data_IF_574826962714
#
_entry.id   IF_574826962714
#
_cell.length_a   1.000
_cell.length_b   1.000
_cell.length_c   1.000
_cell.angle_alpha   90.00
_cell.angle_beta   90.00
_cell.angle_gamma   90.00
#
_symmetry.space_group_name_H-M   'P 1'
#
loop_
_entity.id
_entity.type
_entity.pdbx_description
1 polymer ?
#
# COMPACT_ATOMS: atom_id res chain seq x y z
N UNK A 1 18.23 -6.98 16.39
CA UNK A 1 19.00 -7.97 15.28
C UNK A 1 19.87 -7.08 14.57
N UNK A 2 21.23 -7.69 13.95
CA UNK A 2 21.23 -7.26 12.68
C UNK A 2 21.22 -7.39 11.42
N UNK A 3 20.79 -6.52 10.19
CA UNK A 3 20.18 -6.45 9.17
C UNK A 3 21.46 -5.60 8.08
N UNK A 4 21.56 -6.85 7.31
CA UNK A 4 22.86 -5.89 6.22
C UNK A 4 22.34 -4.92 5.63
N UNK A 5 23.13 -3.78 5.57
CA UNK A 5 23.00 -2.13 5.01
C UNK A 5 22.62 -2.53 3.49
N UNK A 6 22.51 -3.84 3.17
CA UNK A 6 21.64 -3.62 1.56
C UNK A 6 20.31 -3.95 1.59
N UNK A 7 19.58 -5.22 2.29
CA UNK A 7 18.50 -5.34 2.22
C UNK A 7 17.89 -4.58 2.91
N UNK A 8 18.64 -3.75 3.92
CA UNK A 8 17.37 -2.96 5.01
C UNK A 8 17.17 -1.69 3.85
N UNK A 9 18.18 -1.12 3.26
CA UNK A 9 17.65 -0.07 2.13
C UNK A 9 16.27 -0.54 0.98
N UNK A 10 16.75 -2.05 0.87
CA UNK A 10 15.90 -2.32 -0.05
C UNK A 10 14.76 -2.63 -0.01
N UNK A 11 14.45 -3.14 1.57
CA UNK A 11 13.01 -2.82 2.58
C UNK A 11 12.47 -1.61 2.32
N UNK A 12 13.34 -0.23 3.13
CA UNK A 12 13.23 0.95 2.40
C UNK A 12 12.67 1.44 1.49
N UNK A 13 13.08 1.15 0.48
CA UNK A 13 13.18 1.57 -0.53
C UNK A 13 11.69 1.29 -1.18
N UNK A 14 11.17 0.00 -1.18
CA UNK A 14 10.09 -0.74 -1.61
C UNK A 14 8.96 -0.63 -0.77
N UNK A 15 8.89 -0.18 0.59
CA UNK A 15 8.35 0.35 1.65
C UNK A 15 8.30 1.98 1.17
N UNK A 16 8.61 2.89 0.95
CA UNK A 16 8.79 4.06 0.37
C UNK A 16 7.89 4.22 -1.23
N UNK A 17 8.52 3.66 -2.27
CA UNK A 17 8.01 3.32 -3.26
C UNK A 17 6.01 3.12 -3.03
N UNK A 18 5.86 1.63 -2.51
CA UNK A 18 4.60 1.30 -2.56
C UNK A 18 3.33 1.88 -1.14
N UNK A 19 4.53 2.81 -0.28
CA UNK A 19 3.13 2.93 0.76
C UNK A 19 3.04 1.48 1.82
N UNK A 20 2.77 0.98 1.21
CA UNK A 20 2.67 -0.51 2.13
C UNK A 20 3.39 -1.25 1.94
N UNK A 21 3.52 -2.14 2.58
CA UNK A 21 4.14 -3.24 2.97
C UNK A 21 3.29 -4.81 3.49
N UNK A 22 3.51 -6.00 3.09
CA UNK A 22 3.01 -7.15 3.85
C UNK A 22 3.90 -8.49 4.22
N UNK A 23 3.77 -9.15 4.71
CA UNK A 23 4.48 -10.48 5.29
C UNK A 23 3.50 -11.21 6.27
N UNK A 24 3.78 -12.43 5.82
CA UNK A 24 3.38 -13.59 6.53
C UNK A 24 3.64 -13.76 8.10
N UNK A 25 3.19 -14.43 8.77
CA UNK A 25 4.10 -14.54 10.58
C UNK A 25 4.59 -15.98 10.10
N UNK A 26 5.77 -16.02 9.21
CA UNK A 26 6.44 -17.33 8.86
C UNK A 26 8.19 -16.52 8.93
N UNK A 27 8.66 -16.69 10.26
CA UNK A 27 10.22 -16.37 10.39
C UNK A 27 11.14 -17.45 9.44
N UNK A 28 10.54 -18.05 8.77
CA UNK A 28 11.62 -19.19 8.61
C UNK A 28 11.16 -19.06 6.97
N UNK A 29 10.45 -18.46 6.40
CA UNK A 29 10.71 -17.79 5.23
C UNK A 29 11.91 -17.28 4.59
N UNK A 30 12.27 -17.83 3.80
CA UNK A 30 14.11 -17.18 2.86
C UNK A 30 14.11 -16.34 2.76
N UNK A 31 12.84 -16.07 1.87
CA UNK A 31 12.85 -14.83 0.84
C UNK A 31 11.53 -14.25 0.54
N UNK A 32 11.26 -13.22 1.05
CA UNK A 32 10.07 -12.57 0.81
C UNK A 32 9.09 -12.38 -1.07
N UNK A 33 8.23 -12.54 -0.97
CA UNK A 33 7.61 -12.43 -2.32
C UNK A 33 8.15 -11.11 -3.06
N UNK A 34 8.08 -9.95 -2.33
CA UNK A 34 7.97 -8.98 -3.27
C UNK A 34 9.62 -8.24 -3.02
N UNK A 35 10.34 -8.53 -2.04
CA UNK A 35 11.37 -7.63 -1.83
C UNK A 35 12.30 -8.83 -1.57
N UNK A 36 13.97 -8.18 -2.20
CA UNK A 36 14.90 -9.33 -2.05
C UNK A 36 15.84 -9.18 -1.03
N UNK A 37 14.92 -9.63 0.10
CA UNK A 37 15.34 -9.94 1.58
C UNK A 37 14.50 -11.12 2.42
N UNK A 38 14.96 -11.41 3.30
CA UNK A 38 14.56 -12.44 4.25
C UNK A 38 13.20 -12.09 4.54
N UNK A 39 12.33 -13.08 5.32
CA UNK A 39 11.05 -12.53 5.71
C UNK A 39 11.16 -12.26 7.59
N UNK A 40 11.90 -12.78 8.19
CA UNK A 40 12.57 -12.37 9.37
C UNK A 40 13.16 -10.87 9.17
N UNK A 41 13.60 -10.55 8.43
CA UNK A 41 14.56 -9.23 8.17
C UNK A 41 13.41 -8.07 8.38
N UNK A 42 12.19 -8.37 7.07
CA UNK A 42 11.44 -7.70 7.00
C UNK A 42 10.30 -7.75 8.27
N UNK A 43 10.31 -8.22 8.92
CA UNK A 43 9.51 -8.49 10.11
C UNK A 43 10.15 -7.54 11.23
N UNK A 44 11.15 -7.75 11.69
CA UNK A 44 12.20 -7.43 12.62
C UNK A 44 12.16 -6.05 11.84
N UNK A 45 12.77 -5.54 10.69
CA UNK A 45 12.76 -4.05 10.67
C UNK A 45 11.38 -3.26 10.81
N UNK A 46 10.24 -3.67 10.33
CA UNK A 46 9.18 -3.53 10.58
C UNK A 46 8.46 -3.40 12.03
N UNK A 47 8.92 -4.38 12.55
CA UNK A 47 8.67 -4.20 14.06
C UNK A 47 9.52 -2.72 14.83
N UNK A 48 10.92 -2.46 14.38
CA UNK A 48 11.59 -1.24 14.97
C UNK A 48 11.12 -0.01 13.98
N UNK A 49 10.41 -0.26 13.01
CA UNK A 49 9.68 0.99 12.53
C UNK A 49 8.44 1.25 13.66
N UNK A 50 7.44 0.53 13.75
CA UNK A 50 6.34 0.46 14.71
C UNK A 50 6.73 0.97 15.70
N UNK A 51 7.81 0.45 16.27
CA UNK A 51 8.43 1.43 17.82
C UNK A 51 8.60 3.02 17.66
N UNK A 52 9.02 3.23 16.68
CA UNK A 52 9.10 4.90 16.50
C UNK A 52 8.43 5.34 15.53
N UNK A 53 6.76 4.26 15.53
CA UNK A 53 5.76 5.37 15.04
C UNK A 53 5.85 5.52 13.45
N UNK A 54 7.12 5.59 12.82
CA UNK A 54 6.97 5.54 11.48
C UNK A 54 6.14 4.62 10.30
N UNK A 55 5.70 3.44 10.98
CA UNK A 55 4.45 2.77 10.16
C UNK A 55 3.38 2.18 11.20
N UNK A 56 2.35 2.27 10.52
CA UNK A 56 1.21 1.80 11.61
C UNK A 56 0.88 -0.01 11.42
N UNK A 57 0.99 -1.08 12.06
CA UNK A 57 0.81 -2.28 12.05
C UNK A 57 -0.43 -2.45 11.79
N UNK A 58 -0.94 -3.20 11.28
CA UNK A 58 -2.33 -4.24 11.35
C UNK A 58 -1.92 -6.18 11.19
N UNK A 59 -2.07 -6.57 12.22
CA UNK A 59 -2.02 -7.81 12.39
C UNK A 59 -3.72 -8.90 11.75
N UNK A 60 -3.80 -9.49 10.76
CA UNK A 60 -5.32 -10.17 10.47
C UNK A 60 -4.68 -12.02 9.90
N UNK A 61 -5.48 -12.79 9.92
CA UNK A 61 -4.89 -13.99 9.66
C UNK A 61 -3.85 -14.53 9.34
N UNK A 62 -2.80 -14.32 10.61
CA UNK A 62 -1.49 -14.40 10.46
C UNK A 62 -0.16 -13.57 9.38
N UNK A 63 -0.90 -12.74 9.27
CA UNK A 63 -0.46 -11.67 8.25
C UNK A 63 -0.21 -10.67 8.59
N UNK A 64 0.96 -9.67 8.79
CA UNK A 64 1.37 -8.22 8.95
C UNK A 64 1.04 -7.50 7.59
N UNK A 65 0.66 -6.29 8.13
CA UNK A 65 0.36 -5.30 6.82
C UNK A 65 0.53 -4.05 7.68
N UNK A 66 1.76 -3.45 7.09
CA UNK A 66 2.24 -2.12 7.61
C UNK A 66 1.84 -0.87 6.60
N UNK A 67 1.59 0.36 7.39
CA UNK A 67 0.63 1.39 6.79
C UNK A 67 2.35 2.55 6.70
N UNK A 68 2.78 2.97 5.97
CA UNK A 68 3.63 4.16 6.20
C UNK A 68 3.16 5.60 6.73
N UNK A 69 3.63 6.06 7.85
CA UNK A 69 2.93 7.22 8.08
C UNK A 69 3.70 8.53 7.72
N UNK A 70 3.20 9.57 7.83
CA UNK A 70 3.70 10.78 7.87
C UNK A 70 5.11 10.45 8.08
N UNK A 71 5.37 10.78 9.17
CA UNK A 71 6.69 10.82 10.20
C UNK A 71 8.02 10.11 9.37
N UNK A 72 7.10 8.31 8.86
CA UNK A 72 7.82 7.61 8.36
C UNK A 72 8.59 7.87 6.50
N UNK A 73 7.39 8.97 6.13
CA UNK A 73 7.72 9.18 5.00
C UNK A 73 8.70 10.32 4.80
N UNK A 74 8.85 11.31 5.95
CA UNK A 74 10.09 12.06 6.16
C UNK A 74 11.45 11.74 6.60
N UNK A 75 11.04 10.56 7.70
CA UNK A 75 12.45 9.42 7.93
C UNK A 75 12.79 8.72 6.57
N UNK A 76 12.44 8.15 5.65
CA UNK A 76 13.01 7.54 5.09
C UNK A 76 13.34 8.46 3.68
N UNK A 77 12.48 10.01 3.57
CA UNK A 77 13.28 10.27 2.71
C UNK A 77 14.37 11.08 3.06
N UNK A 78 15.25 10.94 4.19
CA UNK A 78 16.45 11.47 4.79
C UNK A 78 17.36 9.98 5.06
N UNK A 79 16.73 8.81 5.12
CA UNK A 79 17.53 7.64 4.89
C UNK A 79 18.00 7.23 3.80
N UNK A 80 16.76 7.32 2.62
CA UNK A 80 17.10 7.10 1.53
C UNK A 80 18.23 8.66 0.18
N UNK A 81 18.60 9.43 0.91
CA UNK A 81 18.41 10.88 0.44
C UNK A 81 17.73 10.75 -1.10
N UNK A 82 16.73 10.81 -0.37
CA UNK A 82 15.82 11.46 -2.21
C UNK A 82 15.33 12.79 -1.99
N UNK A 83 15.16 13.55 -2.81
CA UNK A 83 14.71 14.51 -3.45
C UNK A 83 13.12 14.64 -2.95
N UNK A 84 12.33 15.81 -2.48
CA UNK A 84 11.51 16.25 -1.90
C UNK A 84 10.09 15.70 -2.44
N UNK A 85 10.46 15.72 -4.14
CA UNK A 85 9.29 15.13 -5.07
C UNK A 85 8.73 14.31 -5.08
N UNK A 86 9.57 13.10 -4.70
CA UNK A 86 9.15 11.89 -4.77
C UNK A 86 8.09 11.33 -3.91
N UNK A 87 6.56 11.56 -3.66
CA UNK A 87 5.99 11.12 -2.94
C UNK A 87 5.56 9.37 -3.38
N UNK A 88 4.93 8.52 -2.44
CA UNK A 88 4.78 7.25 -2.30
C UNK A 88 3.33 7.28 -3.74
N UNK A 89 3.03 5.90 -4.11
CA UNK A 89 2.10 5.53 -4.64
C UNK A 89 0.82 5.88 -4.17
N UNK A 90 1.10 5.55 -3.09
CA UNK A 90 -0.16 6.13 -2.12
C UNK A 90 -0.97 7.36 -2.06
N UNK A 91 -0.25 8.43 -2.05
CA UNK A 91 0.01 10.21 -2.38
C UNK A 91 -0.23 10.41 -3.77
N UNK A 92 0.07 9.33 -4.87
CA UNK A 92 -0.14 10.01 -6.40
C UNK A 92 -1.62 9.74 -6.42
N UNK A 93 -2.28 10.71 -6.55
CA UNK A 93 -3.51 10.99 -6.75
C UNK A 93 -4.07 10.02 -8.33
N UNK A 94 -4.90 9.12 -7.71
CA UNK A 94 -4.46 8.10 -9.06
C UNK A 94 -6.18 8.92 -10.05
N UNK A 95 -6.02 9.28 -11.39
CA UNK A 95 -7.01 10.15 -12.09
C UNK A 95 -8.23 8.93 -12.10
N UNK A 96 -9.01 9.30 -11.29
CA UNK A 96 -10.00 8.65 -10.94
C UNK A 96 -10.79 8.96 -12.74
N UNK A 97 -10.76 7.65 -13.56
CA UNK A 97 -11.42 7.75 -14.60
C UNK A 97 -12.30 8.87 -14.66
N UNK A 98 -12.84 9.55 -15.77
CA UNK A 98 -14.28 10.68 -15.20
C UNK A 98 -15.55 9.72 -15.49
N UNK A 99 -16.22 9.69 -14.36
CA UNK A 99 -17.61 8.96 -14.63
C UNK A 99 -18.06 9.00 -15.33
N UNK A 100 -18.53 7.54 -16.06
CA UNK A 100 -18.99 8.15 -17.18
C UNK A 100 -20.55 8.62 -17.19
N UNK A 101 -21.03 9.40 -17.52
CA UNK A 101 -22.26 9.88 -17.64
C UNK A 101 -23.14 8.50 -17.82
N UNK A 102 -23.99 8.18 -16.27
CA UNK A 102 -24.90 7.21 -16.49
C UNK A 102 -26.02 7.78 -17.63
N UNK A 103 -25.92 7.08 -18.41
CA UNK A 103 -26.69 6.95 -20.09
C UNK A 103 -27.71 8.23 -19.93
N UNK A 104 -27.35 9.28 -20.44
CA UNK A 104 -28.51 10.22 -21.49
C UNK A 104 -28.85 9.13 -22.94
N UNK A 105 -29.65 8.07 -22.48
CA UNK A 105 -29.90 7.84 -23.72
C UNK A 105 -30.78 8.82 -24.58
N UNK A 106 -31.11 8.41 -25.83
CA UNK A 106 -32.16 9.41 -26.79
C UNK A 106 -33.52 9.29 -26.37
N UNK A 107 -34.42 10.42 -26.57
CA UNK A 107 -35.58 10.02 -26.30
C UNK A 107 -36.31 9.62 -27.56
N UNK A 108 -36.52 8.38 -27.19
CA UNK A 108 -37.44 7.63 -28.00
C UNK A 108 -38.32 6.28 -27.60
N UNK A 109 -39.55 6.37 -27.57
CA UNK A 109 -40.75 5.04 -27.64
C UNK A 109 -40.56 4.46 -26.91
N UNK A 110 -41.16 4.62 -25.55
CA UNK A 110 -41.52 3.45 -24.65
C UNK A 110 -42.91 3.47 -24.89
N UNK A 111 -43.55 2.65 -25.94
CA UNK A 111 -45.25 1.64 -25.95
C UNK A 111 -45.70 1.26 -24.88
N UNK A 112 -46.85 1.88 -24.63
CA UNK A 112 -47.69 1.97 -24.03
C UNK A 112 -48.12 0.77 -22.77
N UNK A 113 -48.12 0.24 -21.60
CA UNK A 113 -48.81 -0.97 -21.48
C UNK A 113 -49.65 -0.32 -20.35
N UNK A 114 -51.27 -0.55 -21.45
CA UNK A 114 -52.23 0.22 -20.52
C UNK A 114 -52.42 -0.96 -19.54
N UNK A 115 -53.56 -0.48 -18.28
CA UNK A 115 -54.04 -0.88 -17.28
C UNK A 115 -54.59 -2.19 -16.65
N UNK A 116 -54.10 -2.07 -15.35
CA UNK A 116 -55.23 -3.20 -14.73
C UNK A 116 -55.44 -2.50 -13.12
N UNK A 117 -56.69 -1.94 -13.12
CA UNK A 117 -57.14 -2.10 -11.49
C UNK A 117 -57.85 -3.10 -11.27
N UNK A 118 -57.73 -3.87 -10.17
CA UNK A 118 -58.25 -5.02 -9.29
C UNK A 118 -58.41 -4.66 -7.91
#
# INVERSE_FOLDING_TARGET
>A
MIISKKNRREICKYLFQEGVLYAKKDYNLAKHPQVDASNLEVIKLMQSFKSKEYVRETFSWQHYYWYLTNDGIEFLRTFLNLPSEIVPNTLKKSAKPPSRPFGSGPPGDRPGSSSFRG
#
